data_IF_341760736324
#
_entry.id   IF_341760736324
#
_cell.length_a   1.000
_cell.length_b   1.000
_cell.length_c   1.000
_cell.angle_alpha   90.00
_cell.angle_beta   90.00
_cell.angle_gamma   90.00
#
_symmetry.space_group_name_H-M   'P 1'
#
loop_
_entity.id
_entity.type
_entity.pdbx_description
1 polymer ?
#
# COMPACT_ATOMS: atom_id res chain seq x y z
N UNK A 1 14.52 6.49 4.88
CA UNK A 1 12.97 6.15 5.27
C UNK A 1 12.62 5.17 6.48
N UNK A 2 11.26 5.30 7.04
CA UNK A 2 11.55 4.79 8.43
C UNK A 2 10.98 3.34 7.78
N UNK A 3 11.67 2.06 9.12
CA UNK A 3 11.35 0.87 8.67
C UNK A 3 9.84 0.08 8.46
N UNK A 4 8.97 0.92 9.77
CA UNK A 4 7.68 1.18 9.15
C UNK A 4 6.94 1.50 7.88
N UNK A 5 7.19 2.34 7.31
CA UNK A 5 7.24 2.34 5.65
C UNK A 5 7.48 2.13 4.91
N UNK A 6 8.67 1.54 5.20
CA UNK A 6 9.26 -0.18 4.11
C UNK A 6 8.37 -1.24 4.02
N UNK A 7 7.83 -1.25 5.35
CA UNK A 7 7.29 -2.37 5.59
C UNK A 7 5.90 -2.30 5.05
N UNK A 8 5.04 -1.19 4.75
CA UNK A 8 3.50 -0.99 4.49
C UNK A 8 4.09 -0.99 2.85
N UNK A 9 4.97 0.10 2.51
CA UNK A 9 5.97 -0.32 0.60
C UNK A 9 5.40 -1.85 0.37
N UNK A 10 6.23 -2.69 1.05
CA UNK A 10 6.22 -4.09 0.73
C UNK A 10 4.90 -4.58 0.69
N UNK A 11 3.88 -4.58 1.34
CA UNK A 11 2.84 -5.27 1.81
C UNK A 11 2.04 -5.08 0.49
N UNK A 12 1.69 -3.32 0.37
CA UNK A 12 1.12 -2.59 -0.62
C UNK A 12 1.90 -3.28 -2.25
N UNK A 13 2.80 -3.39 -2.35
CA UNK A 13 3.62 -4.42 -3.88
C UNK A 13 2.80 -5.61 -3.30
N UNK A 14 3.26 -6.14 -2.71
CA UNK A 14 2.70 -7.84 -2.53
C UNK A 14 0.95 -8.11 -3.04
N UNK A 15 0.63 -7.21 -2.42
CA UNK A 15 -0.70 -7.40 -2.43
C UNK A 15 -1.00 -6.91 -3.74
N UNK A 16 -0.84 -5.86 -4.52
CA UNK A 16 -0.79 -5.33 -6.04
C UNK A 16 -0.52 -6.62 -7.05
N UNK A 17 0.73 -6.98 -7.01
CA UNK A 17 1.27 -8.62 -7.80
C UNK A 17 0.44 -9.40 -7.73
N UNK A 18 -0.19 -9.63 -6.36
CA UNK A 18 -1.08 -10.73 -6.26
C UNK A 18 -2.41 -10.63 -6.89
N UNK A 19 -3.01 -9.45 -7.07
CA UNK A 19 -3.96 -9.10 -7.19
C UNK A 19 -4.39 -9.38 -8.97
N UNK A 20 -2.45 -8.53 -9.30
CA UNK A 20 -2.84 -8.96 -11.17
C UNK A 20 -2.66 -10.41 -11.25
N UNK A 21 -2.44 -11.28 -10.87
CA UNK A 21 -2.24 -12.65 -10.70
C UNK A 21 -3.62 -13.61 -10.24
N UNK A 22 -4.70 -12.60 -9.89
CA UNK A 22 -6.07 -13.25 -9.07
C UNK A 22 -7.23 -12.18 -10.58
N UNK A 23 -6.94 -11.62 -11.24
CA UNK A 23 -7.74 -10.60 -12.04
C UNK A 23 -8.84 -9.62 -11.39
N UNK A 24 -8.06 -9.83 -9.80
CA UNK A 24 -9.27 -8.82 -9.07
C UNK A 24 -8.73 -7.09 -9.46
N UNK A 25 -9.42 -6.08 -9.74
CA UNK A 25 -9.37 -4.95 -10.19
C UNK A 25 -9.18 -4.55 -8.61
N UNK A 26 -8.77 -4.86 -7.62
CA UNK A 26 -8.21 -4.06 -6.67
C UNK A 26 -7.24 -2.78 -6.58
N UNK A 27 -7.86 -1.64 -7.01
CA UNK A 27 -6.88 -0.47 -7.10
C UNK A 27 -5.93 -0.06 -5.97
N UNK A 28 -5.22 0.44 -5.82
CA UNK A 28 -4.11 0.81 -5.04
C UNK A 28 -4.61 1.57 -3.60
N UNK A 29 -5.56 3.01 -4.05
CA UNK A 29 -6.73 3.03 -2.86
C UNK A 29 -7.53 2.31 -2.06
N UNK A 30 -7.84 1.25 -2.80
CA UNK A 30 -8.66 0.18 -1.95
C UNK A 30 -7.51 -0.41 -0.86
N UNK A 31 -6.47 -1.02 -1.32
CA UNK A 31 -5.44 -1.94 -0.55
C UNK A 31 -5.14 -1.13 0.94
N UNK A 32 -4.92 0.70 0.09
CA UNK A 32 -4.31 1.45 1.11
C UNK A 32 -5.41 1.93 2.41
N UNK A 33 -6.75 2.22 2.06
CA UNK A 33 -7.68 1.91 2.52
C UNK A 33 -8.50 0.59 3.45
N UNK A 34 -8.15 0.00 3.26
CA UNK A 34 -8.00 -1.81 3.82
C UNK A 34 -7.08 -1.29 5.27
N UNK A 35 -5.60 -1.36 4.49
CA UNK A 35 -4.98 -1.02 5.51
C UNK A 35 -5.19 -0.39 7.03
N UNK A 36 -5.18 1.04 6.66
CA UNK A 36 -5.83 1.81 6.98
C UNK A 36 -7.17 1.62 8.36
N UNK A 37 -7.71 0.86 7.22
CA UNK A 37 -8.90 0.05 8.73
C UNK A 37 -8.65 -0.92 9.17
N UNK A 38 -7.30 -1.26 9.02
CA UNK A 38 -6.92 -2.18 9.85
C UNK A 38 -5.50 -1.46 10.78
N UNK A 39 -5.50 -0.75 10.65
CA UNK A 39 -3.95 -0.03 11.61
C UNK A 39 -4.75 1.01 12.32
N UNK A 40 -4.33 0.98 13.33
CA UNK A 40 -5.74 1.72 14.49
C UNK A 40 -5.49 3.26 14.45
N UNK A 41 -5.24 3.56 13.22
CA UNK A 41 -5.08 5.65 12.73
C UNK A 41 -3.75 6.12 12.93
N UNK A 42 -2.96 5.51 13.65
CA UNK A 42 -1.67 5.67 14.08
C UNK A 42 -1.15 6.30 12.84
N UNK A 43 -0.42 4.74 12.17
CA UNK A 43 0.23 4.68 11.40
C UNK A 43 -0.44 5.61 10.19
N UNK A 44 -1.50 6.07 9.66
CA UNK A 44 -2.21 6.41 8.47
C UNK A 44 -1.21 7.54 8.35
N UNK A 45 -0.49 8.19 8.23
CA UNK A 45 0.67 9.04 7.91
C UNK A 45 2.07 7.75 7.02
N UNK A 46 1.75 6.97 7.56
CA UNK A 46 3.27 6.30 7.18
C UNK A 46 2.54 5.12 5.99
N UNK A 47 1.26 5.12 5.97
CA UNK A 47 0.60 4.24 4.77
C UNK A 47 0.15 5.05 3.75
N UNK A 48 -0.33 6.25 3.85
CA UNK A 48 -0.29 7.62 2.78
C UNK A 48 1.15 7.59 2.44
N UNK A 49 2.25 7.64 3.45
CA UNK A 49 3.69 7.80 2.52
C UNK A 49 4.11 6.79 1.49
N UNK A 50 3.64 5.44 2.58
CA UNK A 50 4.03 4.20 1.28
C UNK A 50 3.23 3.91 0.03
N UNK A 51 1.84 4.66 0.14
CA UNK A 51 0.90 4.91 -0.66
C UNK A 51 1.56 5.39 -2.21
N UNK A 52 1.70 6.73 -1.90
CA UNK A 52 2.66 7.55 -2.69
C UNK A 52 3.82 7.22 -3.44
N UNK A 53 4.93 6.25 -2.40
CA UNK A 53 5.93 5.86 -2.98
C UNK A 53 5.93 4.98 -4.35
N UNK A 54 4.71 3.96 -3.75
CA UNK A 54 4.32 2.63 -4.69
C UNK A 54 3.85 3.49 -5.94
N UNK A 55 2.72 4.24 -5.28
CA UNK A 55 2.18 5.01 -7.10
C UNK A 55 3.70 5.23 -7.81
N UNK A 56 4.01 6.45 -7.29
CA UNK A 56 5.39 6.72 -8.01
C UNK A 56 6.38 5.26 -8.78
N UNK A 57 6.50 4.53 -7.57
CA UNK A 57 7.23 3.17 -8.69
C UNK A 57 6.02 2.38 -9.60
N UNK A 58 5.00 2.92 -9.72
CA UNK A 58 4.06 2.42 -11.05
C UNK A 58 3.85 3.67 -12.35
N UNK A 59 3.75 4.73 -11.87
CA UNK A 59 3.72 5.79 -12.48
C UNK A 59 5.16 6.04 -13.16
N UNK A 60 5.87 5.40 -12.63
CA UNK A 60 7.66 5.47 -13.09
C UNK A 60 8.08 5.12 -14.55
#
# INVERSE_FOLDING_TARGET
MNAQIEYFVEQIEATLMSDIFTDNELDLYDIATDLISHNDGKMFADICQAYEVVKHHLLG
#
